data_IF_430960785255
#
_entry.id   IF_430960785255
#
_cell.length_a   1.000
_cell.length_b   1.000
_cell.length_c   1.000
_cell.angle_alpha   90.00
_cell.angle_beta   90.00
_cell.angle_gamma   90.00
#
_symmetry.space_group_name_H-M   'P 1'
#
loop_
_entity.id
_entity.type
_entity.pdbx_description
1 polymer ?
#
# COMPACT_ATOMS: atom_id res chain seq x y z
N UNK A 1 -9.37 -6.25 -6.20
CA UNK A 1 -8.46 -5.79 -5.83
C UNK A 1 -6.72 -5.59 -6.95
N UNK A 2 -6.12 -4.86 -6.84
CA UNK A 2 -5.28 -4.00 -7.08
C UNK A 2 -3.61 -4.97 -6.56
N UNK A 3 -2.42 -4.56 -7.42
CA UNK A 3 -1.41 -5.02 -7.01
C UNK A 3 -0.48 -3.70 -6.76
N UNK A 4 -0.72 -2.87 -5.76
CA UNK A 4 -0.08 -1.82 -5.71
C UNK A 4 0.65 -1.65 -4.93
N UNK A 5 1.58 -2.93 -4.29
CA UNK A 5 2.46 -3.03 -3.44
C UNK A 5 3.91 -3.87 -4.47
N UNK A 6 4.65 -3.86 -4.12
CA UNK A 6 6.36 -4.21 -4.86
C UNK A 6 6.70 -5.21 -3.60
N UNK A 7 7.30 -6.32 -3.86
CA UNK A 7 8.23 -6.62 -2.77
C UNK A 7 9.88 -6.33 -3.88
N UNK A 8 10.64 -4.86 -2.80
CA UNK A 8 11.69 -4.89 -3.61
C UNK A 8 12.76 -5.17 -2.86
N UNK A 9 14.29 -5.48 -3.67
CA UNK A 9 15.11 -5.94 -2.22
C UNK A 9 16.05 -4.63 -1.64
N UNK A 10 16.29 -4.97 -0.24
CA UNK A 10 16.38 -4.03 0.70
C UNK A 10 17.48 -5.06 1.62
N UNK A 11 18.64 -4.57 2.52
CA UNK A 11 19.38 -5.26 2.81
C UNK A 11 19.42 -4.56 4.47
N UNK A 12 18.32 -3.63 4.18
CA UNK A 12 18.19 -3.22 6.14
C UNK A 12 17.00 -4.26 6.63
N UNK A 13 16.97 -5.50 6.50
CA UNK A 13 16.24 -6.03 7.17
C UNK A 13 16.55 -8.05 6.80
N UNK A 14 16.66 -8.91 7.77
CA UNK A 14 16.32 -10.27 7.68
C UNK A 14 16.22 -10.62 6.31
N UNK A 15 15.10 -10.03 6.02
CA UNK A 15 14.55 -10.46 4.76
C UNK A 15 15.00 -10.55 3.45
N UNK A 16 16.09 -9.03 3.14
CA UNK A 16 16.54 -8.95 2.50
C UNK A 16 15.87 -8.72 1.12
N UNK A 17 14.24 -8.28 1.65
CA UNK A 17 13.27 -7.66 1.02
C UNK A 17 12.44 -6.47 2.00
N UNK A 18 11.72 -5.22 0.97
CA UNK A 18 10.67 -4.72 2.11
C UNK A 18 9.53 -4.35 0.77
N UNK A 19 8.20 -4.47 1.26
CA UNK A 19 7.13 -3.84 0.30
C UNK A 19 7.53 -2.43 0.20
N UNK A 20 6.97 -1.89 -0.94
CA UNK A 20 7.10 -0.50 -1.26
C UNK A 20 6.17 0.24 -0.95
N UNK A 21 6.29 1.40 -1.05
CA UNK A 21 5.02 2.22 -0.85
C UNK A 21 3.49 2.18 -1.72
N UNK A 22 2.34 1.93 -1.56
CA UNK A 22 1.09 1.69 -2.21
C UNK A 22 1.50 3.03 -3.75
N UNK A 23 1.31 2.67 -5.18
CA UNK A 23 0.91 3.25 -5.88
C UNK A 23 -0.03 4.05 -6.02
N UNK A 24 -0.39 5.08 -5.54
CA UNK A 24 -1.87 6.09 -5.24
C UNK A 24 -2.50 5.90 -6.86
N UNK A 25 -2.03 5.92 -8.02
CA UNK A 25 -2.59 6.61 -9.04
C UNK A 25 -3.20 4.84 -9.65
N UNK A 26 -2.86 3.16 -9.17
CA UNK A 26 -3.75 2.39 -9.28
C UNK A 26 -4.31 1.51 -7.73
N UNK A 27 -4.80 3.01 -7.22
CA UNK A 27 -5.31 2.47 -5.48
C UNK A 27 -7.01 2.95 -5.97
N UNK A 28 -7.33 1.57 -5.66
CA UNK A 28 -8.88 1.61 -5.67
C UNK A 28 -9.54 1.43 -4.61
N UNK A 29 -8.79 2.07 -3.16
CA UNK A 29 -9.64 2.32 -2.00
C UNK A 29 -9.96 1.43 -1.47
N UNK A 30 -9.78 -0.12 -1.74
CA UNK A 30 -9.74 -1.23 -1.41
C UNK A 30 -9.62 -1.70 0.21
N UNK A 31 -8.69 -1.03 0.77
CA UNK A 31 -7.93 -0.86 2.07
C UNK A 31 -7.64 -2.04 3.13
N UNK A 32 -7.21 -2.98 2.03
CA UNK A 32 -6.80 -4.44 1.65
C UNK A 32 -5.29 -4.45 2.53
N UNK A 33 -4.47 -3.28 2.31
CA UNK A 33 -3.34 -2.57 2.60
C UNK A 33 -2.98 -2.29 4.10
N UNK A 34 -4.35 -2.06 4.82
CA UNK A 34 -4.76 -1.15 6.27
C UNK A 34 -4.02 -2.66 6.74
N UNK A 35 -4.99 -3.86 6.69
CA UNK A 35 -5.20 -4.82 7.62
C UNK A 35 -3.91 -5.76 7.05
N UNK A 36 -3.40 -5.38 6.11
CA UNK A 36 -1.90 -6.68 5.83
C UNK A 36 -0.76 -5.98 6.00
N UNK A 37 -0.59 -4.59 6.80
CA UNK A 37 0.43 -4.05 7.23
C UNK A 37 0.74 -4.74 8.55
N UNK A 38 2.30 -5.39 8.82
CA UNK A 38 2.52 -5.75 9.95
C UNK A 38 2.30 -5.08 11.30
N UNK A 39 2.47 -3.66 10.93
CA UNK A 39 2.67 -2.35 12.34
C UNK A 39 2.05 -1.30 11.73
N UNK A 40 0.74 -1.68 11.20
CA UNK A 40 -0.18 -0.87 10.97
C UNK A 40 0.16 0.57 10.50
N UNK A 41 0.72 0.75 9.75
CA UNK A 41 1.54 1.69 9.55
C UNK A 41 0.96 2.96 8.41
N UNK A 42 0.44 2.03 7.28
CA UNK A 42 -0.40 2.36 6.24
C UNK A 42 -2.11 2.59 6.78
N UNK A 43 -2.36 3.73 5.95
CA UNK A 43 -3.96 4.34 6.12
C UNK A 43 -3.96 4.44 5.07
N UNK A 44 -5.52 4.01 3.88
CA UNK A 44 -6.37 4.80 3.19
C UNK A 44 -7.09 5.89 3.24
N UNK A 45 -7.15 6.90 3.04
CA UNK A 45 -8.46 8.06 3.11
C UNK A 45 -8.29 8.20 1.23
N UNK A 46 -10.15 8.11 1.20
CA UNK A 46 -10.64 7.97 -0.04
C UNK A 46 -10.97 9.14 -0.32
N UNK A 47 -11.02 10.48 -1.29
CA UNK A 47 -11.82 11.44 -1.40
C UNK A 47 -12.06 11.17 -2.94
N UNK A 48 -14.06 11.30 -2.32
CA UNK A 48 -14.36 11.17 -4.01
C UNK A 48 -14.91 12.88 -4.28
N UNK A 49 -14.24 13.42 -5.64
CA UNK A 49 -14.21 14.41 -5.72
C UNK A 49 -16.39 14.25 -5.90
N UNK A 50 -16.61 15.97 -5.84
CA UNK A 50 -17.62 16.37 -6.39
C UNK A 50 -18.66 15.79 -7.09
N UNK A 51 -19.33 14.75 -7.12
CA UNK A 51 -19.98 14.19 -8.25
C UNK A 51 -20.80 15.73 -8.94
N UNK A 52 -20.14 15.61 -9.61
CA UNK A 52 -21.08 16.79 -10.90
C UNK A 52 -22.03 16.46 -11.14
#
# INVERSE_FOLDING_TARGET
>A
PTDVLEMVPWDGCKASQIASAPRTEDCVGCKRCESACPTDFLSVRVYLGSET
#
